data_IF_591289808087
#
_entry.id   IF_591289808087
#
_cell.length_a   1.000
_cell.length_b   1.000
_cell.length_c   1.000
_cell.angle_alpha   90.00
_cell.angle_beta   90.00
_cell.angle_gamma   90.00
#
_symmetry.space_group_name_H-M   'P 1'
#
loop_
_entity.id
_entity.type
_entity.pdbx_description
1 polymer ?
#
# COMPACT_ATOMS: atom_id res chain seq x y z
N UNK A 1 -50.24 -30.69 -55.69
CA UNK A 1 -48.64 -30.98 -56.14
C UNK A 1 -48.08 -30.02 -55.34
N UNK A 2 -48.18 -28.71 -55.76
CA UNK A 2 -47.50 -27.67 -55.03
C UNK A 2 -48.24 -27.23 -53.73
N UNK A 3 -49.48 -27.57 -54.00
CA UNK A 3 -50.43 -27.06 -52.44
C UNK A 3 -50.45 -27.84 -51.35
N UNK A 4 -49.78 -29.26 -51.93
CA UNK A 4 -49.42 -30.33 -50.96
C UNK A 4 -48.23 -30.09 -50.29
N UNK A 5 -47.43 -29.57 -51.03
CA UNK A 5 -46.11 -29.61 -50.65
C UNK A 5 -45.55 -28.14 -49.47
N UNK A 6 -46.51 -26.87 -50.43
CA UNK A 6 -46.85 -25.80 -49.01
C UNK A 6 -47.41 -26.14 -48.20
N UNK A 7 -48.67 -26.73 -47.70
CA UNK A 7 -49.15 -26.91 -46.75
C UNK A 7 -47.96 -27.89 -45.81
N UNK A 8 -47.42 -28.80 -46.12
CA UNK A 8 -46.13 -29.73 -45.32
C UNK A 8 -45.33 -29.28 -44.63
N UNK A 9 -44.86 -27.56 -45.35
CA UNK A 9 -44.19 -26.66 -45.17
C UNK A 9 -44.18 -25.96 -43.65
N UNK A 10 -45.44 -25.29 -44.18
CA UNK A 10 -45.81 -24.37 -42.80
C UNK A 10 -46.32 -25.00 -41.76
N UNK A 11 -46.31 -26.99 -41.72
CA UNK A 11 -47.06 -28.08 -40.90
C UNK A 11 -45.56 -27.99 -40.08
N UNK A 12 -44.61 -28.26 -41.04
CA UNK A 12 -43.10 -28.06 -40.54
C UNK A 12 -42.87 -26.95 -39.84
N UNK A 13 -43.10 -25.86 -40.33
CA UNK A 13 -42.43 -24.94 -39.34
C UNK A 13 -43.21 -24.22 -38.02
N UNK A 14 -44.68 -24.74 -38.16
CA UNK A 14 -45.31 -24.79 -37.03
C UNK A 14 -44.57 -25.76 -35.86
N UNK A 15 -44.07 -27.11 -36.35
CA UNK A 15 -43.66 -28.12 -35.44
C UNK A 15 -42.70 -27.44 -34.94
N UNK A 16 -41.78 -26.72 -35.65
CA UNK A 16 -40.23 -26.53 -35.40
C UNK A 16 -40.08 -25.20 -34.62
N UNK A 17 -40.89 -24.36 -34.62
CA UNK A 17 -41.54 -23.13 -33.90
C UNK A 17 -41.64 -23.96 -32.45
N UNK A 18 -42.58 -24.92 -32.40
CA UNK A 18 -43.11 -25.38 -31.11
C UNK A 18 -41.98 -26.02 -30.47
N UNK A 19 -41.32 -26.85 -30.93
CA UNK A 19 -40.25 -27.46 -30.43
C UNK A 19 -39.09 -26.37 -29.80
N UNK A 20 -38.83 -25.55 -30.47
CA UNK A 20 -37.72 -24.69 -30.28
C UNK A 20 -38.41 -23.84 -29.30
N UNK A 21 -39.21 -23.12 -29.04
CA UNK A 21 -39.93 -22.59 -28.19
C UNK A 21 -39.81 -23.25 -26.42
N UNK A 22 -40.32 -24.63 -27.22
CA UNK A 22 -40.28 -25.08 -25.74
C UNK A 22 -38.69 -25.54 -24.87
N UNK A 23 -38.25 -25.62 -25.64
CA UNK A 23 -36.65 -26.28 -25.41
C UNK A 23 -36.02 -24.78 -24.89
N UNK A 24 -36.22 -23.54 -25.72
CA UNK A 24 -35.64 -22.72 -24.84
C UNK A 24 -36.61 -22.19 -23.39
N UNK A 25 -37.62 -22.38 -23.18
CA UNK A 25 -38.27 -22.09 -22.22
C UNK A 25 -37.84 -23.17 -20.74
N UNK A 26 -37.38 -24.08 -21.13
CA UNK A 26 -37.05 -25.78 -20.84
C UNK A 26 -35.45 -24.90 -20.16
N UNK A 27 -34.93 -24.35 -21.28
CA UNK A 27 -33.18 -23.42 -20.73
C UNK A 27 -33.47 -22.39 -19.79
N UNK A 28 -34.33 -21.59 -20.10
CA UNK A 28 -34.87 -20.76 -19.05
C UNK A 28 -35.11 -20.84 -17.74
N UNK A 29 -36.15 -22.06 -17.87
CA UNK A 29 -36.76 -22.26 -16.47
C UNK A 29 -35.16 -22.71 -15.59
N UNK A 30 -34.93 -24.00 -16.48
CA UNK A 30 -33.43 -23.99 -15.54
C UNK A 30 -32.36 -23.24 -15.15
N UNK A 31 -31.97 -22.28 -16.18
CA UNK A 31 -31.28 -21.31 -15.40
C UNK A 31 -31.82 -20.52 -14.39
N UNK A 32 -33.10 -20.07 -14.33
CA UNK A 32 -33.74 -19.05 -13.19
C UNK A 32 -33.81 -20.38 -12.07
N UNK A 33 -34.24 -21.43 -11.98
CA UNK A 33 -34.40 -22.34 -11.01
C UNK A 33 -32.53 -22.19 -10.96
N UNK A 34 -31.44 -22.18 -11.03
CA UNK A 34 -30.16 -21.86 -11.01
C UNK A 34 -29.81 -21.09 -10.19
N UNK A 35 -30.20 -20.11 -11.03
CA UNK A 35 -29.77 -18.62 -9.65
C UNK A 35 -30.87 -18.29 -8.98
N UNK A 36 -31.56 -18.77 -8.91
CA UNK A 36 -32.82 -18.74 -7.48
C UNK A 36 -32.44 -19.80 -6.39
N UNK A 37 -31.39 -20.46 -6.70
CA UNK A 37 -30.64 -21.19 -5.82
C UNK A 37 -29.34 -20.54 -5.08
N UNK A 38 -28.54 -20.31 -6.45
CA UNK A 38 -27.19 -19.77 -5.93
C UNK A 38 -27.24 -18.65 -5.90
N UNK A 39 -27.80 -17.62 -5.79
CA UNK A 39 -27.85 -16.25 -5.82
C UNK A 39 -28.22 -15.24 -4.18
N UNK A 40 -29.01 -16.84 -3.66
CA UNK A 40 -29.01 -16.05 -2.17
C UNK A 40 -27.54 -16.75 -1.27
N UNK A 41 -27.10 -17.55 -1.68
CA UNK A 41 -25.88 -18.53 -1.22
C UNK A 41 -24.65 -17.31 -1.34
N UNK A 42 -24.63 -16.78 -3.08
CA UNK A 42 -23.62 -15.97 -3.35
C UNK A 42 -24.14 -14.26 -2.33
N UNK A 43 -24.94 -13.91 -1.98
CA UNK A 43 -25.61 -12.90 -1.17
C UNK A 43 -25.36 -13.06 0.17
N UNK A 44 -25.20 -14.12 0.69
CA UNK A 44 -24.84 -14.41 1.70
C UNK A 44 -23.36 -14.78 1.77
N UNK A 45 -23.18 -15.15 1.17
CA UNK A 45 -21.45 -15.29 1.02
C UNK A 45 -20.46 -13.88 1.00
N UNK A 46 -21.18 -13.17 0.52
CA UNK A 46 -20.30 -11.52 0.09
C UNK A 46 -20.88 -10.92 1.62
N UNK A 47 -22.28 -10.75 2.07
CA UNK A 47 -22.41 -10.16 3.18
C UNK A 47 -21.58 -10.64 4.54
N UNK A 48 -21.60 -12.19 4.81
CA UNK A 48 -20.48 -12.64 5.41
C UNK A 48 -18.99 -12.09 5.68
N UNK A 49 -18.34 -11.91 4.07
CA UNK A 49 -17.56 -11.31 3.93
C UNK A 49 -17.09 -9.84 3.76
N UNK A 50 -18.26 -9.26 3.76
CA UNK A 50 -17.91 -7.80 3.95
C UNK A 50 -18.20 -7.59 5.48
N UNK A 51 -19.18 -8.73 6.06
CA UNK A 51 -19.05 -8.18 7.92
C UNK A 51 -17.48 -8.65 8.24
N UNK A 52 -16.64 -9.00 7.70
CA UNK A 52 -15.43 -9.73 7.65
C UNK A 52 -14.28 -8.90 7.97
N UNK A 53 -14.57 -8.52 6.65
CA UNK A 53 -14.00 -6.88 6.13
C UNK A 53 -13.86 -5.71 7.16
N UNK A 54 -14.90 -5.78 7.41
CA UNK A 54 -15.50 -4.63 8.32
C UNK A 54 -14.58 -4.63 9.92
N UNK A 55 -14.64 -6.28 10.27
CA UNK A 55 -13.95 -6.36 11.32
C UNK A 55 -12.61 -6.46 10.99
N UNK A 56 -11.88 -6.30 10.42
CA UNK A 56 -10.34 -6.43 10.12
C UNK A 56 -10.02 -4.75 10.07
N UNK A 57 -10.81 -4.28 9.57
CA UNK A 57 -10.73 -2.80 9.12
C UNK A 57 -10.63 -2.12 11.15
N UNK A 58 -11.77 -2.59 11.63
CA UNK A 58 -11.47 -2.44 13.19
C UNK A 58 -10.58 -2.47 13.94
N UNK A 59 -10.24 -3.40 13.39
CA UNK A 59 -8.71 -4.48 14.13
C UNK A 59 -7.49 -3.48 13.86
N UNK A 60 -7.67 -3.31 12.67
CA UNK A 60 -6.22 -2.24 12.04
C UNK A 60 -5.93 -1.05 12.90
N UNK A 61 -7.44 -0.56 12.86
CA UNK A 61 -7.35 0.88 13.11
C UNK A 61 -7.62 1.06 15.16
N UNK A 62 -7.56 -0.10 15.75
CA UNK A 62 -7.77 -0.37 17.06
C UNK A 62 -5.51 -0.31 17.04
N UNK A 63 -5.64 -1.34 17.03
CA UNK A 63 -3.80 -1.62 16.63
C UNK A 63 -2.79 -0.54 16.06
N UNK A 64 -3.16 0.24 14.97
CA UNK A 64 -2.86 1.79 15.02
C UNK A 64 -2.75 2.64 16.18
N UNK A 65 -3.90 2.23 16.52
CA UNK A 65 -3.75 3.41 18.21
C UNK A 65 -3.21 3.12 19.03
N UNK A 66 -2.66 1.48 19.33
CA UNK A 66 -2.21 0.90 20.12
C UNK A 66 -0.33 1.05 19.83
N UNK A 67 -0.30 1.29 18.89
CA UNK A 67 1.00 1.52 18.44
C UNK A 67 1.57 2.76 18.46
N UNK A 68 0.32 3.66 17.81
CA UNK A 68 0.71 5.09 18.67
C UNK A 68 1.02 5.37 19.79
N UNK A 69 0.28 4.92 20.63
CA UNK A 69 0.15 4.92 22.21
C UNK A 69 1.51 4.57 22.69
N UNK A 70 2.23 3.54 22.49
CA UNK A 70 3.34 3.12 22.28
C UNK A 70 4.34 3.29 22.43
N UNK A 71 4.51 3.98 20.71
CA UNK A 71 5.66 5.23 20.26
C UNK A 71 5.71 6.43 21.16
N UNK A 72 4.86 6.65 21.86
CA UNK A 72 4.79 7.88 22.55
C UNK A 72 5.13 7.53 23.92
N UNK A 73 5.30 6.63 24.61
CA UNK A 73 5.28 6.32 25.69
C UNK A 73 6.68 5.89 25.73
N UNK A 74 7.07 4.78 24.60
CA UNK A 74 8.64 4.72 24.63
C UNK A 74 9.79 5.73 24.13
N UNK A 75 9.13 6.58 23.32
CA UNK A 75 9.96 8.18 23.21
C UNK A 75 9.88 8.98 24.28
N UNK A 76 9.06 8.98 25.33
CA UNK A 76 8.98 9.55 26.73
C UNK A 76 10.12 9.05 27.72
N UNK A 77 10.51 7.48 27.53
CA UNK A 77 10.96 6.60 27.88
C UNK A 77 12.65 7.45 27.76
N UNK A 78 13.27 7.09 26.07
CA UNK A 78 14.27 7.24 25.78
C UNK A 78 14.65 9.21 25.39
N UNK A 79 13.83 9.50 25.59
CA UNK A 79 13.93 11.10 25.15
C UNK A 79 13.91 11.64 26.97
N UNK A 80 14.00 11.06 28.37
CA UNK A 80 13.47 11.72 29.39
C UNK A 80 12.18 12.33 30.11
N UNK A 81 11.52 12.18 29.42
CA UNK A 81 9.74 11.97 29.49
C UNK A 81 8.91 13.22 28.09
N UNK A 82 9.56 13.55 26.99
CA UNK A 82 9.28 14.58 26.31
C UNK A 82 8.33 13.46 25.15
N UNK A 83 7.41 14.35 24.86
CA UNK A 83 6.24 13.81 23.87
C UNK A 83 7.24 13.80 22.06
N UNK A 84 6.39 12.59 21.25
CA UNK A 84 6.81 12.77 19.93
C UNK A 84 6.50 13.55 19.56
N UNK A 85 5.84 14.33 19.73
CA UNK A 85 5.60 16.25 18.66
C UNK A 85 6.35 16.86 19.24
N UNK A 86 7.09 16.75 20.94
CA UNK A 86 8.28 18.08 21.00
C UNK A 86 9.16 17.43 20.93
N UNK A 87 9.64 16.27 20.77
CA UNK A 87 10.60 15.71 20.23
C UNK A 87 10.60 16.03 18.73
N UNK A 88 10.17 15.86 17.62
CA UNK A 88 9.89 16.32 16.67
C UNK A 88 9.83 18.12 16.42
N UNK A 89 9.16 18.73 17.07
CA UNK A 89 9.51 20.12 17.37
C UNK A 89 10.61 20.89 17.43
N UNK A 90 11.10 20.08 18.05
CA UNK A 90 12.74 20.35 19.08
C UNK A 90 14.05 20.20 17.36
N UNK A 91 13.54 19.01 16.79
CA UNK A 91 13.88 19.13 15.40
C UNK A 91 13.97 19.82 14.90
N UNK A 92 12.54 20.20 14.38
CA UNK A 92 12.39 21.35 13.30
C UNK A 92 12.76 22.27 13.82
N UNK A 93 13.07 22.93 14.92
CA UNK A 93 13.45 24.17 15.65
C UNK A 93 15.02 24.21 15.14
N UNK A 94 16.16 23.17 15.23
CA UNK A 94 17.26 23.13 14.69
C UNK A 94 17.41 23.39 13.82
N UNK A 95 16.91 22.13 12.52
CA UNK A 95 17.37 21.41 11.24
C UNK A 95 15.95 22.17 10.72
N UNK A 96 14.91 22.66 10.80
CA UNK A 96 14.10 22.78 9.74
C UNK A 96 13.25 21.63 9.77
N UNK A 97 12.66 22.09 8.82
CA UNK A 97 11.37 20.49 8.07
C UNK A 97 12.06 20.18 7.15
N UNK A 98 13.59 20.59 7.00
CA UNK A 98 14.12 19.83 5.77
C UNK A 98 15.21 19.88 6.01
N UNK A 99 16.36 18.86 6.14
CA UNK A 99 17.78 19.26 6.68
C UNK A 99 18.23 18.58 5.15
N UNK A 100 19.07 19.03 4.15
CA UNK A 100 19.25 19.19 3.32
C UNK A 100 21.35 17.90 3.45
N UNK A 101 20.64 16.73 3.89
CA UNK A 101 22.20 16.19 3.72
C UNK A 101 21.98 14.35 3.80
N UNK A 102 23.33 14.19 2.67
CA UNK A 102 23.16 12.62 2.41
C UNK A 102 22.73 11.69 3.87
N UNK A 103 21.53 10.96 3.03
CA UNK A 103 21.50 9.88 4.40
C UNK A 103 22.11 9.33 5.62
N UNK A 104 23.47 8.89 5.83
CA UNK A 104 24.51 8.85 6.71
C UNK A 104 24.82 9.69 7.54
N UNK A 105 25.17 11.07 6.83
CA UNK A 105 25.60 12.37 7.50
C UNK A 105 24.22 12.73 7.91
N UNK A 106 23.34 12.75 7.64
CA UNK A 106 22.08 13.26 7.97
C UNK A 106 21.77 12.53 9.37
N UNK A 107 21.80 11.48 9.26
CA UNK A 107 21.33 10.40 10.42
C UNK A 107 22.44 10.40 11.72
N UNK A 108 23.55 10.97 11.34
CA UNK A 108 24.64 11.10 12.18
C UNK A 108 24.29 12.30 12.73
N UNK A 109 24.01 13.68 12.32
CA UNK A 109 23.83 14.38 12.82
C UNK A 109 22.47 14.92 13.71
N UNK A 110 21.61 14.26 13.36
CA UNK A 110 20.65 14.14 13.78
C UNK A 110 20.60 13.47 15.38
N UNK A 111 20.66 12.22 14.94
CA UNK A 111 21.82 11.32 16.34
C UNK A 111 22.37 12.14 17.37
N UNK A 112 23.37 12.89 16.97
CA UNK A 112 24.23 13.60 17.64
C UNK A 112 23.32 14.87 18.56
N UNK A 113 22.66 15.71 17.71
CA UNK A 113 21.70 16.62 18.43
C UNK A 113 20.38 15.88 19.79
N UNK A 114 19.68 14.81 19.12
CA UNK A 114 18.96 13.92 19.88
C UNK A 114 19.56 13.80 20.99
N UNK A 115 21.16 13.59 21.31
CA UNK A 115 21.75 13.13 22.69
C UNK A 115 22.17 13.88 23.03
N UNK A 116 22.72 15.16 22.78
CA UNK A 116 22.79 16.50 23.24
C UNK A 116 21.46 17.15 24.13
N UNK A 117 20.68 17.27 23.29
CA UNK A 117 19.86 18.03 23.70
C UNK A 117 19.24 17.53 25.00
N UNK A 118 18.22 15.71 24.55
CA UNK A 118 18.47 14.96 25.69
C UNK A 118 18.96 14.87 26.69
N UNK A 119 20.54 15.26 26.74
CA UNK A 119 21.39 14.19 27.66
C UNK A 119 21.31 13.08 27.91
N UNK A 120 20.97 12.11 26.85
CA UNK A 120 21.15 10.95 26.70
C UNK A 120 22.33 9.95 25.99
N UNK A 121 22.46 8.71 26.45
CA UNK A 121 24.01 8.30 25.95
C UNK A 121 23.92 8.19 23.91
N UNK A 122 24.86 7.37 24.05
CA UNK A 122 24.72 7.18 22.60
C UNK A 122 23.63 5.84 21.73
N UNK A 123 23.22 5.30 22.84
CA UNK A 123 22.83 3.65 22.59
C UNK A 123 21.14 4.28 22.72
N UNK A 124 20.78 5.16 23.87
CA UNK A 124 19.33 5.62 23.55
C UNK A 124 19.19 6.64 22.67
N UNK A 125 20.13 7.34 22.34
CA UNK A 125 19.89 8.53 20.90
C UNK A 125 19.92 7.74 19.39
N UNK A 126 20.37 6.59 19.18
CA UNK A 126 20.10 6.25 18.53
C UNK A 126 18.53 5.18 18.54
N UNK A 127 18.46 4.84 19.27
CA UNK A 127 17.24 3.67 19.41
C UNK A 127 16.09 5.05 19.60
N UNK A 128 16.20 6.45 20.19
CA UNK A 128 15.15 7.27 19.89
C UNK A 128 15.18 7.78 18.56
N UNK A 129 16.16 7.92 17.90
CA UNK A 129 16.47 7.77 16.12
C UNK A 129 15.46 7.16 15.41
N UNK A 130 15.91 5.77 16.04
CA UNK A 130 14.95 4.30 15.34
C UNK A 130 13.14 4.71 15.43
N UNK A 131 13.18 5.02 16.63
CA UNK A 131 11.60 4.85 17.12
C UNK A 131 11.03 6.21 16.14
N UNK A 132 11.95 7.50 16.35
CA UNK A 132 11.59 8.72 14.80
C UNK A 132 11.17 8.24 13.67
N UNK A 133 12.09 7.03 12.92
CA UNK A 133 12.08 6.79 11.97
C UNK A 133 10.48 5.91 11.55
N UNK A 134 10.64 4.90 12.62
CA UNK A 134 9.20 3.82 12.71
C UNK A 134 7.90 4.93 12.60
N UNK A 135 7.86 5.44 13.64
CA UNK A 135 6.76 6.62 13.71
C UNK A 135 6.38 7.70 12.75
N UNK A 136 7.52 7.57 11.52
CA UNK A 136 7.66 8.68 10.67
C UNK A 136 7.69 9.71 10.92
N UNK A 137 8.11 10.53 11.71
CA UNK A 137 8.42 11.86 12.52
C UNK A 137 9.67 12.09 11.62
N UNK A 138 10.60 11.25 11.15
CA UNK A 138 11.86 11.70 10.52
C UNK A 138 11.52 10.49 9.35
N UNK A 139 11.81 11.44 8.08
CA UNK A 139 11.91 10.44 6.74
C UNK A 139 12.80 11.20 5.84
N UNK A 140 13.58 9.95 5.36
CA UNK A 140 14.52 10.15 3.95
C UNK A 140 13.72 9.94 2.92
N UNK A 141 13.81 11.12 1.96
CA UNK A 141 13.66 11.18 0.98
C UNK A 141 14.40 11.39 -0.16
N UNK A 142 14.44 10.85 -1.24
CA UNK A 142 15.33 11.41 -2.96
C UNK A 142 14.20 11.48 -3.61
N UNK A 143 15.64 12.89 -4.21
CA UNK A 143 15.49 13.30 -5.27
C UNK A 143 15.39 12.38 -6.28
N UNK A 144 14.14 11.81 -7.06
CA UNK A 144 14.07 10.75 -8.44
C UNK A 144 13.74 11.67 -9.85
N UNK A 145 14.40 12.33 -10.47
CA UNK A 145 13.66 12.96 -11.27
C UNK A 145 12.80 12.34 -11.71
N UNK A 146 11.65 12.86 -12.53
CA UNK A 146 10.47 12.36 -13.20
C UNK A 146 10.91 11.63 -14.65
N UNK A 147 12.24 11.96 -15.17
CA UNK A 147 12.94 11.50 -16.39
C UNK A 147 13.83 10.13 -16.33
N UNK A 148 13.86 10.24 -14.60
CA UNK A 148 13.93 8.77 -14.41
C UNK A 148 13.65 7.12 -13.65
N UNK A 149 11.77 8.15 -13.79
CA UNK A 149 11.18 7.02 -13.78
C UNK A 149 10.79 6.01 -14.72
N UNK A 150 11.34 4.53 -14.28
CA UNK A 150 11.33 3.49 -15.09
C UNK A 150 12.75 2.98 -15.51
N UNK A 151 13.90 3.63 -15.39
CA UNK A 151 14.90 3.80 -15.61
C UNK A 151 14.82 2.21 -14.76
N UNK A 152 15.92 0.94 -15.42
CA UNK A 152 16.06 0.18 -14.48
C UNK A 152 17.67 0.28 -13.60
N UNK A 153 17.64 0.52 -12.07
CA UNK A 153 18.41 0.66 -11.14
C UNK A 153 19.59 -0.52 -11.16
N UNK A 154 20.43 -0.07 -11.76
CA UNK A 154 21.97 -0.90 -12.12
C UNK A 154 22.90 -1.12 -10.29
N UNK A 155 22.62 -2.23 -10.10
CA UNK A 155 23.46 -2.25 -8.66
C UNK A 155 24.91 -2.82 -9.26
N UNK A 156 25.94 -2.19 -8.46
CA UNK A 156 27.06 -2.06 -9.08
C UNK A 156 28.01 -3.19 -7.53
N UNK A 157 28.54 -4.33 -7.65
CA UNK A 157 28.79 -4.65 -6.42
C UNK A 157 30.25 -3.91 -6.27
N UNK A 158 30.97 -3.76 -5.08
CA UNK A 158 32.18 -2.89 -4.85
C UNK A 158 33.64 -3.53 -4.96
N UNK A 159 33.56 -2.87 -6.19
CA UNK A 159 34.80 -3.25 -7.11
C UNK A 159 34.78 -3.42 -8.40
N UNK A 160 33.52 -3.31 -8.96
CA UNK A 160 33.12 -3.73 -10.31
C UNK A 160 32.88 -2.47 -11.17
N UNK A 161 32.79 -1.40 -10.56
CA UNK A 161 32.57 0.23 -11.25
C UNK A 161 33.53 0.21 -11.74
N UNK A 162 33.34 0.82 -13.32
CA UNK A 162 34.73 1.25 -13.67
C UNK A 162 33.65 2.76 -14.69
N UNK A 163 34.33 4.31 -14.27
CA UNK A 163 33.84 5.21 -14.99
C UNK A 163 34.01 5.41 -16.26
N UNK A 164 35.11 4.51 -17.25
CA UNK A 164 35.58 4.48 -18.24
C UNK A 164 35.32 3.21 -19.33
N UNK A 165 34.56 2.38 -18.37
CA UNK A 165 34.14 0.78 -19.12
C UNK A 165 32.67 0.67 -19.23
N UNK A 166 31.87 1.75 -17.99
CA UNK A 166 30.22 1.97 -17.95
C UNK A 166 29.86 3.21 -17.92
N UNK A 167 29.51 3.46 -18.76
CA UNK A 167 28.67 5.10 -19.08
C UNK A 167 27.26 5.29 -18.17
N UNK A 168 26.95 3.84 -17.49
CA UNK A 168 26.07 3.66 -16.82
C UNK A 168 25.46 5.02 -15.94
N UNK A 169 24.42 5.94 -15.73
CA UNK A 169 24.03 6.96 -15.00
C UNK A 169 24.02 6.40 -13.69
N UNK A 170 25.76 6.73 -12.63
CA UNK A 170 25.54 6.65 -11.38
C UNK A 170 24.63 7.62 -10.87
N UNK A 171 23.41 7.22 -10.29
CA UNK A 171 22.39 8.02 -9.67
C UNK A 171 22.80 8.49 -8.11
N UNK A 172 23.78 9.05 -8.19
CA UNK A 172 24.01 10.08 -6.87
C UNK A 172 22.38 10.61 -6.59
N UNK A 173 21.41 9.60 -5.88
CA UNK A 173 20.71 10.31 -5.38
C UNK A 173 20.69 10.85 -4.23
N UNK A 174 20.55 12.57 -4.45
CA UNK A 174 20.70 13.39 -3.53
C UNK A 174 19.43 13.29 -3.12
N UNK A 175 19.29 13.64 -1.64
CA UNK A 175 18.28 13.44 -0.64
C UNK A 175 18.30 14.16 0.66
N UNK A 176 16.98 13.92 1.28
CA UNK A 176 17.30 15.00 2.43
C UNK A 176 16.25 14.18 3.42
N UNK A 177 16.49 14.71 5.07
CA UNK A 177 15.32 14.00 6.02
C UNK A 177 14.49 15.48 5.78
N UNK A 178 13.39 14.55 5.52
CA UNK A 178 12.22 15.18 6.02
C UNK A 178 11.95 15.14 7.49
N UNK A 179 11.41 16.52 8.19
CA UNK A 179 10.76 16.25 9.32
C UNK A 179 9.55 16.57 9.29
N UNK A 180 8.37 15.21 9.89
CA UNK A 180 7.18 15.41 9.93
C UNK A 180 6.59 15.96 11.19
N UNK A 181 6.80 16.76 12.03
CA UNK A 181 6.19 17.20 13.31
C UNK A 181 4.92 17.93 13.45
#
# INVERSE_FOLDING_TARGET
>A
MWTELESRLIDWEKRFVQLWSKKTQDYMDRDREYVAKELPLLNAEKHAAETRLRKIEELIAKTRVLIDDLNEDLCRELSGGHSLAAVGEAIVEEFGRRLKSVYSEGRKKLREFLKLHYRINNALSRDLFYLLEEAGTLRYQVDLSDDDKGTPLVYYAPGEFSYVADPGVIYHLEGWWEVTA
#
